data_IF_890355680294
#
_entry.id   IF_890355680294
#
_cell.length_a   1.000
_cell.length_b   1.000
_cell.length_c   1.000
_cell.angle_alpha   90.00
_cell.angle_beta   90.00
_cell.angle_gamma   90.00
#
_symmetry.space_group_name_H-M   'P 1'
#
loop_
_entity.id
_entity.type
_entity.pdbx_description
1 polymer ?
#
# COMPACT_ATOMS: atom_id res chain seq x y z
N UNK A 1 12.35 -1.65 -22.54
CA UNK A 1 11.74 -1.05 -21.17
C UNK A 1 12.94 -2.00 -19.86
N UNK A 2 13.70 -1.38 -19.47
CA UNK A 2 14.67 -1.84 -18.51
C UNK A 2 14.19 -1.87 -17.06
N UNK A 3 13.95 -2.67 -16.16
CA UNK A 3 14.33 -2.84 -14.88
C UNK A 3 15.37 -3.00 -14.45
N UNK A 4 15.49 -1.96 -13.50
CA UNK A 4 16.88 -1.92 -12.77
C UNK A 4 16.75 -2.96 -11.59
N UNK A 5 17.55 -3.71 -11.52
CA UNK A 5 18.09 -4.66 -10.55
C UNK A 5 19.31 -4.93 -9.79
N UNK A 6 18.90 -4.60 -8.71
CA UNK A 6 20.43 -4.36 -7.77
C UNK A 6 20.70 -6.08 -7.40
N UNK A 7 22.13 -6.19 -8.01
CA UNK A 7 22.87 -7.82 -7.36
C UNK A 7 22.78 -7.50 -5.74
N UNK A 8 22.08 -8.35 -4.73
CA UNK A 8 22.74 -8.60 -3.72
C UNK A 8 23.74 -9.33 -3.47
N UNK A 9 24.89 -8.84 -2.43
CA UNK A 9 25.88 -9.26 -1.85
C UNK A 9 25.70 -9.84 -0.91
N UNK A 10 26.41 -11.03 0.05
CA UNK A 10 25.45 -11.63 1.20
C UNK A 10 26.59 -11.49 2.16
N UNK A 11 28.31 -10.82 1.52
CA UNK A 11 28.95 -11.00 2.94
C UNK A 11 28.83 -10.12 3.74
N UNK A 12 28.27 -9.68 4.55
CA UNK A 12 28.01 -8.22 5.27
C UNK A 12 27.34 -8.65 6.51
N UNK A 13 26.67 -10.29 6.82
CA UNK A 13 26.10 -10.14 7.63
C UNK A 13 26.35 -11.18 8.97
N UNK A 14 28.32 -11.73 8.96
CA UNK A 14 28.97 -12.23 10.14
C UNK A 14 29.19 -11.63 11.10
N UNK A 15 29.08 -10.63 12.32
CA UNK A 15 29.14 -10.20 13.08
C UNK A 15 27.93 -9.62 14.21
N UNK A 16 27.19 -10.28 14.81
CA UNK A 16 26.88 -9.89 15.83
C UNK A 16 25.52 -10.91 15.90
N UNK A 17 25.99 -11.83 16.58
CA UNK A 17 24.90 -12.75 17.47
C UNK A 17 25.45 -13.58 18.61
N UNK A 18 25.56 -13.42 19.71
CA UNK A 18 25.77 -13.86 21.09
C UNK A 18 25.42 -12.93 22.22
N UNK A 19 24.47 -13.91 22.86
CA UNK A 19 23.87 -13.47 24.12
C UNK A 19 22.54 -12.92 24.15
N UNK A 20 21.36 -13.82 24.33
CA UNK A 20 20.48 -14.30 25.42
C UNK A 20 19.30 -15.09 25.34
N UNK A 21 19.68 -16.30 26.22
CA UNK A 21 18.53 -17.14 26.30
C UNK A 21 18.17 -16.91 27.81
N UNK A 22 17.00 -17.40 28.16
CA UNK A 22 16.26 -17.80 29.22
C UNK A 22 14.94 -18.02 29.00
N UNK A 23 14.21 -19.34 29.49
CA UNK A 23 13.17 -20.00 29.81
C UNK A 23 11.89 -19.26 30.27
N UNK A 24 10.75 -19.18 30.17
CA UNK A 24 9.59 -19.79 31.54
C UNK A 24 8.58 -20.47 30.85
N UNK A 25 8.56 -21.52 31.62
CA UNK A 25 7.02 -22.24 31.44
C UNK A 25 6.09 -22.35 31.97
N UNK A 26 4.99 -22.08 31.77
CA UNK A 26 4.11 -22.10 33.51
C UNK A 26 2.90 -23.32 32.47
N UNK A 27 2.16 -24.35 33.32
CA UNK A 27 1.07 -24.55 32.67
C UNK A 27 0.15 -24.54 34.08
N UNK A 28 -1.28 -24.91 33.05
CA UNK A 28 -2.01 -25.25 34.40
C UNK A 28 -3.83 -25.48 33.49
N UNK A 29 -3.89 -26.88 34.00
CA UNK A 29 -5.34 -27.17 32.99
C UNK A 29 -6.84 -26.96 33.74
N UNK A 30 -7.68 -27.42 32.78
CA UNK A 30 -8.79 -28.11 33.05
C UNK A 30 -9.29 -28.48 32.34
N UNK A 31 -10.10 -29.88 32.21
CA UNK A 31 -11.28 -30.58 31.17
C UNK A 31 -12.48 -30.55 32.25
N UNK A 32 -13.60 -30.21 32.16
CA UNK A 32 -14.83 -30.64 32.38
C UNK A 32 -16.24 -31.11 31.03
N UNK A 33 -15.89 -32.78 30.90
CA UNK A 33 -16.69 -32.69 30.17
C UNK A 33 -18.73 -33.52 30.77
N UNK A 34 -19.68 -33.59 30.24
CA UNK A 34 -20.57 -34.16 31.12
C UNK A 34 -21.88 -33.96 29.93
N UNK A 35 -22.19 -35.63 29.59
CA UNK A 35 -23.53 -36.05 29.30
C UNK A 35 -24.54 -34.90 28.65
N UNK A 36 -25.50 -35.69 27.97
CA UNK A 36 -26.09 -36.45 27.18
C UNK A 36 -27.38 -36.71 27.81
N UNK A 37 -27.99 -36.19 27.07
CA UNK A 37 -29.73 -36.80 27.13
C UNK A 37 -30.30 -37.02 26.21
N UNK A 38 -30.99 -37.94 25.89
CA UNK A 38 -32.24 -37.94 24.75
C UNK A 38 -33.08 -37.97 25.23
N UNK A 39 -34.78 -37.59 24.52
CA UNK A 39 -35.81 -37.94 24.83
C UNK A 39 -36.41 -38.31 23.40
N UNK A 40 -37.98 -39.13 23.34
CA UNK A 40 -38.22 -40.02 22.43
C UNK A 40 -38.87 -39.52 21.24
N UNK A 41 -38.98 -40.70 20.41
CA UNK A 41 -39.90 -40.91 19.05
C UNK A 41 -41.77 -40.69 19.35
N UNK A 42 -41.99 -40.50 18.37
CA UNK A 42 -43.60 -40.06 17.80
C UNK A 42 -43.65 -40.52 16.71
N UNK A 43 -44.84 -41.96 16.76
CA UNK A 43 -45.16 -42.34 14.74
C UNK A 43 -45.98 -41.31 14.34
N UNK A 44 -45.94 -40.91 12.99
CA UNK A 44 -47.00 -40.22 12.32
C UNK A 44 -47.22 -40.73 11.24
N UNK A 45 -47.90 -41.58 10.52
CA UNK A 45 -48.75 -41.95 9.37
C UNK A 45 -48.16 -41.51 8.14
N UNK A 46 -48.63 -42.80 7.45
CA UNK A 46 -48.03 -42.62 5.90
C UNK A 46 -48.79 -41.73 4.93
N UNK A 47 -48.35 -41.18 4.37
CA UNK A 47 -49.21 -40.52 2.67
C UNK A 47 -47.94 -41.10 1.91
N UNK A 48 -48.62 -41.63 0.77
CA UNK A 48 -48.04 -41.99 -0.51
C UNK A 48 -47.99 -41.11 -1.21
N UNK A 49 -46.74 -40.47 -1.95
CA UNK A 49 -46.12 -39.16 -2.51
C UNK A 49 -45.33 -40.30 -3.95
N UNK A 50 -46.18 -40.09 -5.06
CA UNK A 50 -45.60 -40.83 -6.28
C UNK A 50 -44.67 -40.39 -6.16
N UNK A 51 -43.37 -40.99 -6.45
CA UNK A 51 -41.81 -40.19 -6.77
C UNK A 51 -42.13 -40.53 -8.79
N UNK A 52 -41.61 -39.32 -9.14
CA UNK A 52 -41.00 -39.07 -10.26
C UNK A 52 -39.77 -39.06 -10.23
N UNK A 53 -38.80 -40.19 -10.55
CA UNK A 53 -37.37 -40.30 -10.18
C UNK A 53 -36.95 -39.01 -11.27
N UNK A 54 -36.71 -37.87 -11.43
CA UNK A 54 -35.71 -37.18 -11.96
C UNK A 54 -34.58 -37.50 -11.56
N UNK A 55 -33.55 -38.56 -12.39
CA UNK A 55 -32.19 -38.35 -12.15
C UNK A 55 -31.52 -36.98 -12.05
N UNK A 56 -31.50 -36.63 -11.14
CA UNK A 56 -30.90 -35.02 -11.01
C UNK A 56 -29.20 -35.16 -11.51
N UNK A 57 -28.50 -34.98 -12.41
CA UNK A 57 -27.08 -35.35 -12.18
C UNK A 57 -26.86 -34.12 -11.36
N UNK A 58 -26.26 -34.16 -10.13
CA UNK A 58 -26.00 -33.04 -8.79
C UNK A 58 -24.18 -33.43 -10.01
N UNK A 59 -24.46 -32.26 -10.89
CA UNK A 59 -22.51 -31.56 -10.90
C UNK A 59 -22.45 -30.93 -9.75
N UNK A 60 -21.73 -31.47 -8.94
CA UNK A 60 -21.04 -30.97 -8.04
C UNK A 60 -19.87 -30.20 -8.10
N UNK A 61 -20.22 -28.72 -8.65
CA UNK A 61 -19.01 -27.89 -8.62
C UNK A 61 -17.95 -28.09 -7.62
N UNK A 62 -17.19 -28.91 -7.75
CA UNK A 62 -15.74 -28.74 -6.87
C UNK A 62 -15.47 -27.07 -7.33
N UNK A 63 -15.90 -26.34 -6.39
CA UNK A 63 -15.01 -24.76 -6.10
C UNK A 63 -13.45 -25.27 -5.60
N UNK A 64 -12.77 -25.23 -7.09
CA UNK A 64 -11.48 -24.99 -6.84
C UNK A 64 -10.96 -23.73 -6.25
N UNK A 65 -10.71 -23.64 -5.37
CA UNK A 65 -10.17 -22.42 -4.69
C UNK A 65 -8.51 -22.04 -5.39
N UNK A 66 -8.73 -21.12 -6.44
CA UNK A 66 -7.40 -21.45 -7.36
C UNK A 66 -6.85 -20.42 -6.08
N UNK A 67 -5.51 -21.47 -6.25
CA UNK A 67 -4.55 -20.81 -5.54
C UNK A 67 -3.67 -19.47 -6.67
N UNK A 68 -3.58 -18.18 -5.82
CA UNK A 68 -3.04 -16.96 -7.19
C UNK A 68 -1.46 -17.67 -6.99
N UNK A 69 -1.32 -17.22 -7.83
CA UNK A 69 0.21 -17.65 -7.95
C UNK A 69 1.22 -16.17 -7.52
N UNK A 70 1.10 -15.25 -7.22
CA UNK A 70 1.26 -14.04 -6.89
C UNK A 70 0.20 -13.18 -6.16
N UNK A 71 0.24 -12.77 -4.50
CA UNK A 71 -0.96 -12.22 -3.84
C UNK A 71 0.37 -11.07 -3.67
N UNK A 72 0.03 -9.34 -4.57
CA UNK A 72 0.38 -8.20 -4.21
C UNK A 72 -0.47 -7.61 -2.99
N UNK A 73 0.58 -7.02 -2.01
CA UNK A 73 0.13 -6.25 -0.68
C UNK A 73 0.38 -5.09 -1.04
N UNK A 74 -0.97 -4.14 -0.91
CA UNK A 74 -1.44 -2.80 -1.45
C UNK A 74 -2.19 -2.19 -0.55
N UNK A 75 -2.19 -0.82 0.23
CA UNK A 75 -2.74 -0.01 0.76
C UNK A 75 -3.73 -0.06 -0.46
N UNK A 76 -5.08 0.57 0.48
CA UNK A 76 -6.32 0.66 -0.34
C UNK A 76 -6.84 2.17 -1.12
N UNK A 77 -5.57 2.65 -0.64
CA UNK A 77 -6.29 4.11 -1.40
C UNK A 77 -5.90 4.27 -3.29
N UNK A 78 -6.54 4.66 -3.88
CA UNK A 78 -6.63 5.41 -5.35
C UNK A 78 -5.25 4.77 -6.10
N UNK A 79 -4.39 6.01 -5.68
CA UNK A 79 -3.05 5.84 -6.05
C UNK A 79 -2.06 4.48 -5.50
N UNK A 80 -2.59 3.84 -4.55
CA UNK A 80 -1.62 3.07 -4.23
C UNK A 80 -2.54 1.47 -5.01
N UNK A 81 -3.49 1.55 -5.47
CA UNK A 81 -4.01 0.72 -6.26
C UNK A 81 -3.50 0.75 -7.91
N UNK A 82 -3.56 1.95 -8.50
CA UNK A 82 -2.57 2.19 -9.52
C UNK A 82 -1.58 2.11 -9.84
N UNK A 83 -0.75 1.78 -8.73
CA UNK A 83 0.86 1.48 -8.21
C UNK A 83 0.72 -0.51 -8.47
N UNK A 84 -0.60 -0.90 -7.62
CA UNK A 84 -0.34 -2.34 -7.59
C UNK A 84 -0.30 -2.73 -8.88
N UNK A 85 -1.76 -2.07 -9.79
CA UNK A 85 -1.83 -2.47 -11.08
C UNK A 85 -0.95 -1.76 -12.07
N UNK A 86 -0.04 -1.16 -12.10
CA UNK A 86 0.95 -1.00 -12.87
C UNK A 86 2.23 -1.86 -12.74
N UNK A 87 2.13 -2.47 -11.56
CA UNK A 87 3.21 -3.84 -10.95
C UNK A 87 2.64 -4.51 -11.55
N UNK A 88 0.96 -4.92 -11.41
CA UNK A 88 0.49 -6.25 -11.87
C UNK A 88 0.45 -6.50 -13.45
N UNK A 89 0.53 -5.15 -14.42
CA UNK A 89 0.06 -5.05 -15.40
C UNK A 89 2.11 -5.66 -16.36
N UNK A 90 2.93 -4.83 -16.09
CA UNK A 90 4.44 -5.23 -15.81
C UNK A 90 4.65 -6.72 -15.37
N UNK A 91 4.23 -7.48 -14.83
CA UNK A 91 4.05 -8.67 -14.15
C UNK A 91 3.61 -9.78 -15.37
N UNK A 92 2.80 -9.82 -15.98
CA UNK A 92 1.93 -9.83 -17.25
C UNK A 92 2.23 -9.97 -18.08
N UNK A 93 3.15 -9.00 -18.63
CA UNK A 93 4.18 -8.77 -19.99
C UNK A 93 4.74 -9.50 -19.72
N UNK A 94 5.74 -9.53 -18.56
CA UNK A 94 6.75 -10.81 -18.77
C UNK A 94 6.97 -11.76 -18.31
N UNK A 95 5.78 -12.18 -17.86
CA UNK A 95 5.40 -13.94 -17.23
C UNK A 95 3.81 -14.53 -17.79
N UNK A 96 3.66 -14.85 -19.13
CA UNK A 96 2.34 -15.04 -19.98
C UNK A 96 1.78 -15.82 -19.00
N UNK A 97 2.52 -16.88 -18.07
CA UNK A 97 1.44 -17.66 -16.99
C UNK A 97 0.61 -16.30 -16.01
N UNK A 98 1.18 -15.68 -15.94
CA UNK A 98 -0.06 -14.83 -14.99
C UNK A 98 -1.00 -14.00 -15.67
N UNK A 99 -0.91 -13.80 -16.98
CA UNK A 99 -2.18 -13.79 -17.43
C UNK A 99 -3.04 -14.10 -17.41
N UNK A 100 -3.21 -15.33 -16.73
CA UNK A 100 -4.34 -15.84 -16.29
C UNK A 100 -5.46 -15.74 -14.89
N UNK A 101 -6.70 -15.70 -15.35
CA UNK A 101 -7.90 -15.41 -14.41
C UNK A 101 -7.43 -16.25 -12.73
N UNK A 102 -7.38 -15.24 -12.51
CA UNK A 102 -6.52 -15.42 -10.60
C UNK A 102 -5.11 -15.96 -10.71
N UNK A 103 -4.34 -15.73 -11.40
CA UNK A 103 -3.05 -15.56 -11.15
C UNK A 103 -2.35 -14.69 -10.39
N UNK A 104 -2.69 -13.35 -10.49
CA UNK A 104 -2.64 -12.33 -9.71
C UNK A 104 -3.72 -11.93 -8.68
N UNK A 105 -3.52 -12.09 -7.39
CA UNK A 105 -4.79 -11.40 -6.55
C UNK A 105 -3.77 -10.15 -5.67
N UNK A 106 -4.99 -9.03 -5.52
CA UNK A 106 -3.83 -7.65 -5.08
C UNK A 106 -4.87 -7.90 -3.68
N UNK A 107 -4.20 -7.86 -2.60
CA UNK A 107 -4.95 -8.03 -1.03
C UNK A 107 -4.58 -6.34 -0.75
N UNK A 108 -5.57 -6.15 -0.43
CA UNK A 108 -6.06 -4.53 -0.04
C UNK A 108 -5.64 -4.74 1.83
N UNK A 109 -4.48 -3.72 2.16
CA UNK A 109 -4.42 -3.82 3.76
C UNK A 109 -4.52 -2.27 4.08
N UNK A 110 -4.93 -2.42 5.25
CA UNK A 110 -5.34 -1.05 5.42
C UNK A 110 -4.15 -0.60 7.30
N UNK A 111 -3.39 0.55 6.68
CA UNK A 111 -2.52 0.58 7.47
C UNK A 111 -2.91 1.87 8.64
N UNK A 112 -1.78 1.79 9.70
CA UNK A 112 -2.20 2.63 11.07
C UNK A 112 -2.28 4.14 10.42
N UNK A 113 -1.91 4.35 9.20
CA UNK A 113 -1.46 5.37 8.47
C UNK A 113 -2.75 6.41 7.98
N UNK A 114 -3.28 5.19 7.58
CA UNK A 114 -4.55 5.39 6.92
C UNK A 114 -5.65 5.55 8.13
N UNK A 115 -5.36 5.14 9.10
CA UNK A 115 -6.46 5.62 10.10
C UNK A 115 -6.28 7.04 10.80
N UNK A 116 -5.01 7.26 11.19
CA UNK A 116 -4.42 8.48 11.75
C UNK A 116 -4.52 9.45 10.66
N UNK A 117 -5.79 10.43 10.91
CA UNK A 117 -5.67 11.50 10.00
C UNK A 117 -5.61 12.74 10.59
N UNK A 118 -6.23 12.88 11.78
CA UNK A 118 -6.63 14.31 12.78
C UNK A 118 -5.10 14.54 13.68
N UNK A 119 -3.58 14.65 12.95
CA UNK A 119 -2.54 15.09 13.63
C UNK A 119 -1.56 14.86 12.42
N UNK A 120 -0.41 16.10 12.68
CA UNK A 120 0.62 16.16 12.00
C UNK A 120 1.68 14.64 11.85
N UNK A 121 1.81 14.62 11.00
CA UNK A 121 3.15 13.76 10.87
C UNK A 121 4.30 13.38 11.33
N UNK A 122 4.78 14.46 11.65
CA UNK A 122 5.90 14.81 12.57
C UNK A 122 5.50 14.60 13.86
N UNK A 123 4.35 14.55 14.50
CA UNK A 123 4.05 14.57 16.32
C UNK A 123 3.36 13.09 16.26
N UNK A 124 3.03 11.96 14.88
CA UNK A 124 2.49 10.66 15.00
C UNK A 124 3.67 9.33 15.91
N UNK A 125 4.76 9.95 14.91
CA UNK A 125 6.13 8.93 15.90
C UNK A 125 5.69 7.91 14.93
N UNK A 126 7.00 6.61 15.68
CA UNK A 126 6.74 5.85 14.84
C UNK A 126 7.33 5.27 13.40
N UNK A 127 7.84 4.54 13.25
CA UNK A 127 8.94 4.37 11.80
C UNK A 127 7.53 3.01 10.97
N UNK A 128 7.40 3.65 10.03
CA UNK A 128 6.52 2.64 9.04
C UNK A 128 5.56 3.06 8.87
N UNK A 129 4.50 3.88 9.52
CA UNK A 129 3.09 4.50 9.55
C UNK A 129 2.63 3.75 8.46
N UNK A 130 2.88 3.80 7.19
CA UNK A 130 1.91 3.36 5.78
C UNK A 130 2.92 1.80 5.59
N UNK A 131 3.85 1.13 6.09
CA UNK A 131 4.31 -0.16 5.49
C UNK A 131 4.57 -1.14 6.29
N UNK A 132 4.16 -0.97 7.88
CA UNK A 132 4.07 -1.51 8.63
C UNK A 132 3.24 -2.93 8.85
N UNK A 133 2.05 -2.62 8.77
CA UNK A 133 0.94 -3.51 8.47
C UNK A 133 1.12 -4.54 7.13
N UNK A 134 1.75 -3.73 6.28
CA UNK A 134 1.77 -4.87 4.85
C UNK A 134 3.24 -5.74 4.77
N UNK A 135 4.23 -5.20 5.99
CA UNK A 135 5.54 -5.85 5.73
C UNK A 135 5.29 -6.85 6.65
N UNK A 136 4.17 -6.77 8.06
CA UNK A 136 3.86 -7.88 8.79
C UNK A 136 2.95 -9.21 7.78
N UNK A 137 2.48 -8.67 7.10
CA UNK A 137 1.81 -9.26 6.00
C UNK A 137 2.50 -10.03 5.24
N UNK A 138 3.75 -9.26 4.23
CA UNK A 138 4.80 -10.18 3.94
C UNK A 138 5.62 -11.16 4.64
N UNK A 139 5.60 -10.81 5.97
CA UNK A 139 6.67 -12.10 6.96
C UNK A 139 6.05 -12.85 7.48
N UNK A 140 4.12 -12.70 7.12
CA UNK A 140 3.53 -13.97 7.49
C UNK A 140 3.08 -14.53 6.57
N UNK A 141 3.12 -14.27 5.21
CA UNK A 141 3.19 -15.36 4.19
C UNK A 141 1.66 -14.83 3.59
N UNK A 142 0.80 -13.87 3.73
CA UNK A 142 0.02 -13.49 3.84
C UNK A 142 -0.22 -13.11 2.44
N UNK A 143 0.97 -12.37 2.09
CA UNK A 143 1.37 -11.98 0.96
C UNK A 143 2.54 -12.55 0.09
N UNK A 144 2.75 -11.80 -0.70
CA UNK A 144 3.86 -12.40 -1.78
C UNK A 144 5.05 -11.96 -2.37
N UNK A 145 4.26 -10.19 -2.66
CA UNK A 145 5.39 -9.27 -2.66
C UNK A 145 4.52 -8.06 -2.04
N UNK A 146 5.36 -6.89 -1.76
CA UNK A 146 4.56 -5.47 -1.35
C UNK A 146 4.69 -4.60 -2.02
N UNK A 147 3.75 -4.11 -2.70
CA UNK A 147 3.96 -2.58 -3.33
C UNK A 147 3.56 -1.34 -2.91
N UNK A 148 5.30 -0.37 -2.56
CA UNK A 148 5.16 0.71 -2.14
C UNK A 148 5.62 1.70 -3.01
N UNK A 149 5.06 2.92 -2.62
CA UNK A 149 5.73 4.61 -3.00
C UNK A 149 6.98 4.33 -2.34
N UNK A 150 8.17 4.68 -3.08
CA UNK A 150 9.35 4.20 -2.37
C UNK A 150 9.52 5.21 -1.56
N UNK A 151 9.01 6.97 -1.71
CA UNK A 151 9.08 7.60 -0.54
C UNK A 151 8.70 7.60 0.72
N UNK A 152 7.67 6.54 0.77
CA UNK A 152 6.58 5.63 2.21
C UNK A 152 7.59 4.90 2.63
N UNK A 153 8.71 4.29 2.06
CA UNK A 153 9.30 3.28 2.69
C UNK A 153 10.68 3.90 3.74
N UNK A 154 10.52 3.00 4.83
CA UNK A 154 11.63 2.96 5.80
C UNK A 154 12.76 3.53 5.14
N UNK A 155 14.21 3.96 5.84
CA UNK A 155 16.20 3.62 5.62
C UNK A 155 15.61 2.46 6.40
N UNK A 156 14.85 1.94 6.74
CA UNK A 156 15.78 0.32 7.25
C UNK A 156 14.57 -0.88 7.13
N UNK A 157 14.84 -1.76 6.50
CA UNK A 157 13.59 -2.76 6.36
C UNK A 157 13.58 -3.67 7.29
N UNK A 158 12.84 -4.26 7.34
CA UNK A 158 12.05 -5.09 8.77
C UNK A 158 13.08 -6.34 8.19
N UNK A 159 14.02 -7.15 9.32
CA UNK A 159 14.75 -8.45 8.84
C UNK A 159 13.70 -9.22 8.45
N UNK A 160 14.13 -10.15 7.61
CA UNK A 160 13.31 -11.32 6.51
C UNK A 160 12.65 -10.45 5.56
N UNK A 161 12.64 -9.26 5.36
CA UNK A 161 12.35 -8.59 3.88
C UNK A 161 13.67 -7.98 3.24
N UNK A 162 13.59 -8.19 1.67
CA UNK A 162 14.29 -7.34 1.07
C UNK A 162 13.40 -6.63 -0.28
N UNK A 163 13.98 -5.46 -0.80
CA UNK A 163 13.66 -4.32 -1.37
C UNK A 163 14.22 -4.67 -3.50
N UNK A 164 14.16 -5.65 -3.91
CA UNK A 164 14.77 -6.02 -4.87
C UNK A 164 14.88 -5.22 -6.25
N UNK A 165 13.23 -4.84 -6.11
CA UNK A 165 13.15 -4.33 -7.58
C UNK A 165 12.50 -2.60 -7.29
N UNK A 166 13.05 -2.17 -8.27
CA UNK A 166 12.02 -0.54 -8.48
C UNK A 166 11.30 -0.43 -9.95
N UNK A 167 10.15 -0.75 -10.22
CA UNK A 167 9.86 0.28 -11.41
C UNK A 167 10.58 1.71 -11.54
N UNK A 168 10.28 1.66 -13.35
CA UNK A 168 10.90 2.72 -14.14
C UNK A 168 10.19 4.05 -13.40
N UNK A 169 11.01 5.01 -12.88
CA UNK A 169 11.01 6.49 -12.53
C UNK A 169 10.45 7.45 -13.13
N UNK A 170 8.69 7.37 -12.02
CA UNK A 170 8.10 8.72 -13.05
C UNK A 170 8.81 9.56 -12.51
N UNK A 171 8.22 11.46 -13.09
CA UNK A 171 8.73 12.49 -13.31
C UNK A 171 8.81 12.29 -11.51
N UNK A 172 9.42 13.28 -10.84
CA UNK A 172 9.72 13.66 -9.65
C UNK A 172 9.65 14.86 -8.87
N UNK A 173 9.60 15.90 -10.04
CA UNK A 173 9.06 17.08 -9.10
C UNK A 173 7.82 17.09 -8.98
N UNK A 174 7.48 18.24 -8.01
CA UNK A 174 6.06 18.41 -7.58
C UNK A 174 5.09 19.45 -8.34
N UNK A 175 4.18 19.17 -8.18
CA UNK A 175 2.58 20.11 -9.17
C UNK A 175 2.41 21.00 -8.09
N UNK A 176 2.39 22.73 -8.62
CA UNK A 176 1.65 23.46 -8.04
C UNK A 176 0.36 23.25 -8.30
N UNK A 177 -1.14 23.41 -7.44
CA UNK A 177 -2.50 23.14 -7.61
C UNK A 177 -3.13 24.36 -7.21
N UNK A 178 -3.56 25.40 -7.84
CA UNK A 178 -4.32 26.56 -7.66
C UNK A 178 -5.42 26.94 -8.31
N UNK A 179 -6.65 27.10 -7.55
CA UNK A 179 -7.80 28.32 -8.46
C UNK A 179 -7.26 29.22 -8.89
N UNK A 180 -6.88 30.01 -8.20
CA UNK A 180 -6.61 31.74 -8.39
C UNK A 180 -5.26 32.38 -9.05
N UNK A 181 -4.31 31.41 -8.94
CA UNK A 181 -2.92 32.21 -9.32
C UNK A 181 -2.04 31.29 -10.30
N UNK A 182 -1.53 31.55 -11.22
CA UNK A 182 -0.90 30.38 -12.41
C UNK A 182 0.63 30.26 -11.61
N UNK A 183 1.02 30.68 -10.24
CA UNK A 183 2.53 30.04 -9.55
C UNK A 183 2.37 30.54 -8.30
N UNK A 184 2.76 29.75 -7.52
CA UNK A 184 3.41 30.22 -6.10
C UNK A 184 3.78 31.97 -5.74
N UNK A 185 4.20 32.30 -6.68
CA UNK A 185 5.19 33.86 -6.85
C UNK A 185 3.77 35.09 -7.42
N UNK A 186 2.95 34.75 -7.61
CA UNK A 186 0.96 35.13 -7.70
C UNK A 186 0.70 35.20 -6.92
N UNK A 187 0.17 34.17 -5.95
CA UNK A 187 -0.21 34.18 -4.41
C UNK A 187 -0.06 35.28 -3.64
N UNK A 188 -1.05 36.39 -3.34
CA UNK A 188 -1.27 37.51 -2.41
C UNK A 188 -0.72 37.18 -1.42
N UNK A 189 0.15 38.19 -0.27
CA UNK A 189 0.65 37.94 0.77
C UNK A 189 -0.76 37.27 1.61
N UNK A 190 0.14 36.91 2.44
CA UNK A 190 -0.99 35.60 3.75
C UNK A 190 -1.65 34.67 3.24
N UNK A 191 -1.63 34.36 1.92
CA UNK A 191 -1.90 33.18 1.15
C UNK A 191 -1.86 32.17 2.13
N UNK A 192 -2.90 31.03 1.82
CA UNK A 192 -2.25 29.46 3.00
C UNK A 192 -2.27 28.46 1.50
N UNK A 193 -0.89 27.78 1.75
CA UNK A 193 -0.69 26.88 0.90
C UNK A 193 -1.01 25.84 1.44
N UNK A 194 -1.78 24.38 1.67
CA UNK A 194 -1.64 23.37 2.15
C UNK A 194 -0.75 22.23 2.02
N UNK A 195 0.17 21.70 2.61
CA UNK A 195 1.11 20.79 3.07
C UNK A 195 1.18 19.96 4.30
N UNK A 196 1.10 18.98 4.28
CA UNK A 196 1.74 18.37 5.52
C UNK A 196 3.38 18.02 5.48
N UNK A 197 3.87 18.31 4.52
CA UNK A 197 5.38 17.87 4.07
C UNK A 197 6.29 19.06 4.47
N UNK A 198 7.00 19.15 5.53
CA UNK A 198 8.01 19.89 6.31
C UNK A 198 8.95 19.95 5.23
N UNK A 199 9.66 18.79 4.25
CA UNK A 199 10.42 19.53 3.33
C UNK A 199 9.64 20.62 2.06
N UNK A 200 8.78 20.34 1.98
CA UNK A 200 8.17 21.61 1.29
C UNK A 200 7.36 22.88 1.73
N UNK A 201 7.20 22.99 3.08
CA UNK A 201 6.49 23.74 3.65
C UNK A 201 8.17 24.51 3.89
N UNK A 202 9.13 24.28 4.59
CA UNK A 202 10.52 24.68 4.47
C UNK A 202 11.24 25.39 3.50
N UNK A 203 11.28 25.00 1.81
CA UNK A 203 11.25 25.33 0.70
C UNK A 203 10.52 26.58 0.04
N UNK A 204 8.94 25.75 0.18
CA UNK A 204 7.76 27.94 0.00
C UNK A 204 8.30 28.67 1.20
N UNK A 205 8.57 28.66 2.20
CA UNK A 205 8.73 29.96 3.06
C UNK A 205 10.46 30.10 3.18
N UNK A 206 11.05 29.79 2.72
CA UNK A 206 12.29 30.26 2.42
C UNK A 206 12.34 31.06 1.19
N UNK A 207 11.64 31.02 -0.20
CA UNK A 207 11.49 31.49 -1.17
C UNK A 207 10.34 32.77 -1.56
N UNK A 208 9.41 32.49 -0.56
CA UNK A 208 7.70 33.24 -0.32
C UNK A 208 7.65 33.37 1.22
N UNK A 209 8.32 33.56 1.56
CA UNK A 209 8.33 33.83 3.02
C UNK A 209 6.70 34.81 3.71
N UNK A 210 5.99 35.72 2.92
CA UNK A 210 4.61 36.59 3.24
C UNK A 210 3.51 35.10 2.81
N UNK A 211 4.11 33.97 2.64
CA UNK A 211 2.67 33.18 2.12
C UNK A 211 2.66 32.04 3.62
N UNK A 212 1.89 31.89 3.92
CA UNK A 212 1.16 30.63 5.06
C UNK A 212 1.11 29.16 4.70
N UNK A 213 1.87 28.19 5.66
CA UNK A 213 1.51 26.80 5.23
C UNK A 213 0.95 26.13 6.51
N UNK A 214 -0.22 25.50 5.97
CA UNK A 214 -0.89 24.74 6.86
C UNK A 214 -1.00 23.17 6.80
N UNK A 215 -1.19 22.81 7.52
CA UNK A 215 -0.92 20.91 7.87
C UNK A 215 -2.63 20.15 6.99
N UNK A 216 -1.87 19.73 5.66
CA UNK A 216 -3.16 19.43 5.27
C UNK A 216 -2.88 17.73 4.48
N UNK A 217 -3.97 17.40 4.95
CA UNK A 217 -4.33 16.00 4.98
C UNK A 217 -4.83 14.90 3.89
N UNK A 218 -5.04 13.66 3.91
CA UNK A 218 -5.55 13.01 2.87
C UNK A 218 -5.22 11.98 1.60
N UNK A 219 -5.61 11.34 1.26
CA UNK A 219 -5.32 11.00 -0.44
C UNK A 219 -5.14 11.69 -1.32
N UNK A 220 -5.36 12.06 -2.35
CA UNK A 220 -4.75 12.67 -3.31
C UNK A 220 -6.10 13.38 -3.73
N UNK A 221 -7.63 13.36 -4.29
CA UNK A 221 -8.94 13.20 -4.15
C UNK A 221 -9.16 14.10 -2.91
N UNK A 222 -8.68 13.48 -1.53
CA UNK A 222 -9.56 14.36 -0.65
C UNK A 222 -9.02 15.06 -0.64
N UNK A 223 -7.85 15.97 -1.05
CA UNK A 223 -7.15 16.87 -0.80
C UNK A 223 -7.27 17.96 -1.96
N UNK A 224 -8.06 17.84 -3.56
CA UNK A 224 -7.85 18.37 -4.55
C UNK A 224 -9.45 18.45 -3.81
N UNK A 225 -10.31 17.48 -2.80
CA UNK A 225 -11.64 18.15 -3.07
C UNK A 225 -11.62 19.57 -1.70
N UNK A 226 -10.79 19.58 -0.96
CA UNK A 226 -10.48 20.44 0.41
C UNK A 226 -9.93 21.97 -0.44
N UNK A 227 -9.11 21.53 -1.51
CA UNK A 227 -8.66 23.00 -2.35
C UNK A 227 -10.28 23.40 -3.19
N UNK A 228 -10.89 22.57 -3.50
CA UNK A 228 -12.16 22.97 -4.08
C UNK A 228 -13.09 23.52 -3.06
N UNK A 229 -13.01 23.55 -2.13
CA UNK A 229 -14.01 23.69 -1.15
C UNK A 229 -13.49 25.05 -0.36
N UNK A 230 -12.04 25.75 -1.06
CA UNK A 230 -11.31 26.85 -0.31
C UNK A 230 -11.14 26.60 0.45
N UNK A 231 -10.55 25.69 1.27
CA UNK A 231 -9.82 25.14 2.72
C UNK A 231 -8.76 26.09 2.37
N UNK A 232 -7.99 25.75 1.70
CA UNK A 232 -6.54 26.76 0.91
C UNK A 232 -6.79 27.57 -0.24
N UNK A 233 -5.41 28.17 -0.49
CA UNK A 233 -5.51 28.57 -2.19
C UNK A 233 -4.83 28.31 -2.96
N UNK A 234 -4.05 27.20 -2.67
CA UNK A 234 -3.05 26.40 -3.17
C UNK A 234 -2.41 25.21 -2.31
N UNK A 235 -2.38 23.76 -3.03
CA UNK A 235 -1.66 22.87 -2.71
C UNK A 235 -0.56 22.44 -3.37
N UNK A 236 0.20 21.74 -2.89
CA UNK A 236 1.22 20.94 -4.13
C UNK A 236 0.94 19.47 -3.51
N UNK A 237 1.07 19.01 -4.64
CA UNK A 237 1.42 16.90 -5.45
C UNK A 237 2.10 16.38 -5.97
N UNK A 238 2.54 15.73 -5.88
CA UNK A 238 3.90 15.02 -6.72
C UNK A 238 3.17 14.62 -8.23
N UNK A 239 3.84 14.78 -8.99
CA UNK A 239 3.34 14.79 -9.99
C UNK A 239 3.47 13.41 -10.64
N UNK A 240 3.82 12.62 -10.46
CA UNK A 240 3.47 11.23 -10.74
C UNK A 240 2.47 10.57 -9.91
N UNK A 241 2.26 11.50 -9.21
CA UNK A 241 0.63 10.86 -8.31
C UNK A 241 -0.63 11.08 -8.94
N UNK A 242 -0.75 12.25 -9.54
CA UNK A 242 -1.47 13.02 -10.49
C UNK A 242 -1.18 12.34 -12.02
N UNK A 243 -0.50 11.86 -12.40
CA UNK A 243 -0.17 10.96 -14.02
C UNK A 243 -0.78 9.58 -13.52
N UNK A 244 -0.57 9.16 -12.60
CA UNK A 244 -0.62 7.94 -12.58
C UNK A 244 -2.48 7.70 -12.03
N UNK A 245 -3.34 8.70 -11.56
CA UNK A 245 -3.84 8.95 -11.69
C UNK A 245 -5.23 9.43 -12.77
N UNK A 246 -4.19 9.88 -13.23
CA UNK A 246 -4.86 10.82 -14.74
C UNK A 246 -5.89 12.11 -14.45
N UNK A 247 -4.68 12.78 -13.74
CA UNK A 247 -5.67 13.77 -12.82
C UNK A 247 -4.59 15.31 -13.03
N UNK A 248 -3.97 14.88 -14.14
CA UNK A 248 -3.09 16.37 -14.61
C UNK A 248 -3.20 17.33 -14.87
N UNK A 249 -5.12 17.50 -15.61
CA UNK A 249 -5.95 18.22 -15.87
C UNK A 249 -5.70 19.42 -14.41
N UNK A 250 -5.53 18.62 -13.40
CA UNK A 250 -5.77 19.47 -12.26
C UNK A 250 -4.38 20.60 -11.82
N UNK A 251 -3.15 20.07 -12.77
CA UNK A 251 -1.97 20.58 -12.44
C UNK A 251 -2.12 22.22 -12.66
N UNK A 252 -1.35 23.37 -12.23
CA UNK A 252 -1.29 24.63 -12.74
C UNK A 252 -0.14 24.89 -13.03
N UNK A 253 1.24 24.60 -12.62
CA UNK A 253 2.49 24.66 -12.90
C UNK A 253 3.32 23.68 -12.41
N UNK A 254 3.85 23.14 -12.73
CA UNK A 254 4.93 22.52 -12.30
C UNK A 254 6.43 22.93 -11.89
N UNK A 255 6.79 22.66 -10.72
CA UNK A 255 8.21 23.77 -10.34
C UNK A 255 8.93 22.69 -10.34
N UNK A 256 9.94 23.56 -11.09
CA UNK A 256 11.76 23.05 -11.03
C UNK A 256 12.24 22.23 -10.28
N UNK A 257 13.36 21.60 -10.12
CA UNK A 257 14.14 20.88 -8.57
C UNK A 257 15.03 22.26 -7.95
N UNK A 258 14.96 22.73 -8.91
CA UNK A 258 15.56 24.34 -8.25
C UNK A 258 14.29 24.79 -7.50
N UNK A 259 13.15 25.04 -7.50
CA UNK A 259 12.39 25.52 -7.20
C UNK A 259 11.80 24.44 -5.84
N UNK A 260 11.52 23.13 -6.04
CA UNK A 260 11.22 22.61 -4.86
C UNK A 260 12.23 20.84 -4.86
N UNK A 261 13.30 21.07 -4.96
CA UNK A 261 13.54 19.58 -4.53
C UNK A 261 13.20 18.68 -4.09
N UNK A 262 12.89 17.33 -5.02
CA UNK A 262 11.95 16.38 -4.55
C UNK A 262 12.17 15.99 -3.35
N UNK A 263 11.20 15.04 -2.79
CA UNK A 263 11.39 13.71 -1.61
C UNK A 263 12.53 12.64 -2.37
N UNK A 264 13.04 12.00 -1.26
CA UNK A 264 13.98 11.03 -1.63
C UNK A 264 12.61 10.05 -1.98
N UNK A 265 13.54 8.99 -2.99
CA UNK A 265 12.80 8.54 -3.87
C UNK A 265 11.60 8.79 -4.37
N UNK A 266 10.95 10.03 -4.60
CA UNK A 266 9.74 10.52 -5.07
C UNK A 266 9.37 10.01 -6.51
N UNK A 267 8.43 9.13 -7.10
CA UNK A 267 7.98 9.37 -8.26
C UNK A 267 8.71 7.45 -8.67
N UNK A 268 9.08 7.41 -8.10
CA UNK A 268 9.65 5.77 -7.71
C UNK A 268 8.24 4.52 -7.05
N UNK A 269 8.43 3.34 -7.34
CA UNK A 269 7.75 2.28 -7.08
C UNK A 269 8.18 1.26 -7.01
N UNK A 270 8.40 0.97 -5.56
CA UNK A 270 9.38 -0.50 -4.55
C UNK A 270 8.50 -1.14 -4.84
N UNK A 271 8.89 -2.85 -4.68
CA UNK A 271 8.74 -3.64 -4.69
C UNK A 271 9.28 -4.68 -3.66
N UNK A 272 8.87 -5.46 -2.66
CA UNK A 272 9.59 -6.29 -1.55
C UNK A 272 9.35 -6.88 -1.49
N UNK A 273 9.84 -8.50 -1.27
CA UNK A 273 9.51 -9.62 -1.10
C UNK A 273 10.13 -10.22 0.21
N UNK A 274 10.14 -11.17 0.36
CA UNK A 274 10.86 -12.20 1.64
C UNK A 274 12.34 -12.72 1.25
N UNK A 275 13.33 -12.26 2.19
CA UNK A 275 14.63 -12.33 1.98
C UNK A 275 14.96 -14.15 1.32
N UNK A 276 14.09 -15.18 1.75
CA UNK A 276 13.96 -16.46 1.85
C UNK A 276 13.02 -16.46 0.09
N UNK A 277 12.75 -16.18 -0.21
CA UNK A 277 11.60 -16.14 -1.53
C UNK A 277 12.48 -16.42 -2.84
N UNK A 278 13.16 -17.44 -3.17
CA UNK A 278 13.64 -17.66 -4.00
C UNK A 278 12.98 -17.23 -5.18
N UNK A 279 11.99 -17.48 -5.22
CA UNK A 279 10.83 -17.54 -6.79
C UNK A 279 10.76 -15.50 -7.00
N UNK A 280 10.16 -15.08 -5.35
CA UNK A 280 9.87 -13.87 -5.97
C UNK A 280 11.48 -12.70 -5.82
N UNK A 281 12.27 -13.42 -5.62
CA UNK A 281 13.85 -13.03 -6.00
C UNK A 281 13.94 -12.16 -7.45
N UNK A 282 13.81 -13.50 -7.89
CA UNK A 282 13.86 -14.02 -9.20
C UNK A 282 12.68 -13.72 -10.72
N UNK A 283 11.97 -13.05 -9.93
CA UNK A 283 11.23 -12.56 -10.48
C UNK A 283 11.18 -11.47 -11.54
N UNK A 284 12.43 -10.46 -11.59
CA UNK A 284 12.57 -9.07 -11.85
C UNK A 284 13.94 -8.83 -12.96
#
# INVERSE_FOLDING_TARGET
MEIITFKYNPSFLDTCNNKFSSSASISHGSRIAVFGFSPPCLKTQSVRKIMVTKASVAVEQQAHTKVSLIRIGTRGSPLALAQAYETRAKLIASHSELAEEGAIDIVIIKTTGDKILDQPLADIGGKGLFTKEIDEALLNSDIDIAVHSMKDVPTYLPNGTILPCNLPREDVRDAFISLSAASLAELPAGSVVGSASLRRQSQILYRYPSLKVENFRGNVQTRLKKLNEGKVQATLLALAGLKRLNMTNNVTAILSIEEMLPAIAQGAIGIACRTNDDKMVRTW
#
